data_IF_462961294268
#
_entry.id   IF_462961294268
#
_cell.length_a   1.000
_cell.length_b   1.000
_cell.length_c   1.000
_cell.angle_alpha   90.00
_cell.angle_beta   90.00
_cell.angle_gamma   90.00
#
_symmetry.space_group_name_H-M   'P 1'
#
loop_
_entity.id
_entity.type
_entity.pdbx_description
1 polymer ?
#
# COMPACT_ATOMS: atom_id res chain seq x y z
N UNK A 1 1.03 9.75 23.82
CA UNK A 1 0.67 11.09 23.02
C UNK A 1 0.79 10.45 21.61
N UNK A 2 -0.10 10.45 20.53
CA UNK A 2 0.01 10.06 19.26
C UNK A 2 0.37 10.74 18.55
N UNK A 3 1.45 9.86 17.56
CA UNK A 3 1.93 10.80 16.56
C UNK A 3 1.02 11.43 15.56
N UNK A 4 0.66 12.34 15.44
CA UNK A 4 -0.30 12.76 14.20
C UNK A 4 0.71 13.40 13.18
N UNK A 5 0.33 12.76 12.01
CA UNK A 5 0.69 13.54 10.59
C UNK A 5 0.34 14.57 10.36
N UNK A 6 1.06 15.57 9.62
CA UNK A 6 0.79 16.89 9.34
C UNK A 6 -0.23 17.01 8.22
N UNK A 7 -0.67 18.25 8.03
CA UNK A 7 -1.65 18.01 7.10
C UNK A 7 -1.54 17.74 5.38
N UNK A 8 0.01 18.19 5.48
CA UNK A 8 0.63 18.07 4.38
C UNK A 8 0.90 16.95 3.77
N UNK A 9 1.26 16.49 4.75
CA UNK A 9 1.32 14.11 4.82
C UNK A 9 -0.54 13.57 4.33
N UNK A 10 -1.35 14.24 5.36
CA UNK A 10 -2.90 13.74 4.87
C UNK A 10 -3.10 14.25 3.60
N UNK A 11 -2.78 15.12 3.36
CA UNK A 11 -3.19 15.51 2.19
C UNK A 11 -2.46 14.69 0.19
N UNK A 12 -1.71 14.44 0.33
CA UNK A 12 -1.06 13.93 0.19
C UNK A 12 -1.77 12.24 -0.76
N UNK A 13 -1.61 11.83 0.67
CA UNK A 13 -2.35 10.40 1.04
C UNK A 13 -3.65 10.65 0.23
N UNK A 14 -4.26 11.71 0.69
CA UNK A 14 -6.21 11.82 0.27
C UNK A 14 -5.77 12.10 -1.27
N UNK A 15 -4.81 12.76 -1.69
CA UNK A 15 -4.58 13.20 -3.20
C UNK A 15 -4.76 11.72 -3.86
N UNK A 16 -3.43 10.98 -3.79
CA UNK A 16 -3.43 9.56 -3.70
C UNK A 16 -4.37 8.29 -4.43
N UNK A 17 -5.21 8.69 -3.10
CA UNK A 17 -6.63 7.66 -2.88
C UNK A 17 -7.69 8.13 -3.77
N UNK A 18 -7.60 9.72 -3.82
CA UNK A 18 -8.61 10.03 -4.86
C UNK A 18 -8.51 9.85 -6.77
N UNK A 19 -6.93 9.83 -6.71
CA UNK A 19 -6.20 9.30 -7.89
C UNK A 19 -6.13 7.89 -8.58
N UNK A 20 -6.15 6.82 -7.60
CA UNK A 20 -5.83 5.42 -7.68
C UNK A 20 -7.89 5.10 -7.86
N UNK A 21 -8.66 5.77 -7.38
CA UNK A 21 -10.05 5.72 -7.02
C UNK A 21 -10.82 6.09 -8.41
N UNK A 22 -9.93 6.83 -9.49
CA UNK A 22 -10.11 7.23 -10.34
C UNK A 22 -10.15 6.47 -11.59
N UNK A 23 -8.46 6.60 -11.68
CA UNK A 23 -7.91 5.86 -12.65
C UNK A 23 -6.96 5.03 -12.38
N UNK A 24 -7.12 4.15 -11.51
CA UNK A 24 -6.55 2.71 -10.88
C UNK A 24 -4.90 2.90 -10.81
N UNK A 25 -4.24 1.99 -10.75
CA UNK A 25 -2.78 1.42 -10.85
C UNK A 25 -1.90 2.35 -11.96
N UNK A 26 -1.57 3.19 -11.89
CA UNK A 26 -0.93 4.12 -12.90
C UNK A 26 0.86 4.38 -12.89
N UNK A 27 1.24 3.20 -13.13
CA UNK A 27 2.47 3.05 -12.67
C UNK A 27 3.51 4.24 -12.26
N UNK A 28 3.67 5.12 -13.73
CA UNK A 28 4.33 6.35 -13.58
C UNK A 28 3.79 7.62 -12.29
N UNK A 29 2.66 7.06 -12.16
CA UNK A 29 1.58 8.78 -11.41
C UNK A 29 1.96 8.17 -9.64
N UNK A 30 1.73 7.02 -9.72
CA UNK A 30 1.35 5.96 -8.90
C UNK A 30 2.91 6.18 -7.90
N UNK A 31 3.90 5.76 -8.77
CA UNK A 31 5.32 5.81 -8.50
C UNK A 31 6.42 7.64 -7.87
N UNK A 32 5.34 7.90 -8.46
CA UNK A 32 5.71 9.70 -8.04
C UNK A 32 5.15 10.24 -7.13
N UNK A 33 4.09 10.08 -6.93
CA UNK A 33 3.40 10.13 -5.54
C UNK A 33 3.74 9.66 -4.32
N UNK A 34 3.83 8.44 -4.71
CA UNK A 34 4.60 7.14 -3.27
C UNK A 34 5.87 8.20 -2.98
N UNK A 35 6.74 8.07 -3.98
CA UNK A 35 7.92 8.89 -3.75
C UNK A 35 7.84 10.17 -3.27
N UNK A 36 7.15 11.00 -3.27
CA UNK A 36 6.85 12.61 -3.16
C UNK A 36 6.27 12.11 -1.67
N UNK A 37 5.57 11.28 -1.05
CA UNK A 37 4.84 10.87 -0.17
C UNK A 37 6.19 10.48 1.22
N UNK A 38 7.04 9.41 0.96
CA UNK A 38 8.43 8.80 1.62
C UNK A 38 9.28 10.13 2.26
N UNK A 39 9.81 11.27 1.98
CA UNK A 39 10.05 12.20 2.33
C UNK A 39 9.33 12.85 3.80
N UNK A 40 8.04 12.84 4.12
CA UNK A 40 7.08 12.70 5.21
C UNK A 40 7.45 12.01 5.94
N UNK A 41 7.21 10.88 6.04
CA UNK A 41 7.79 9.80 6.72
C UNK A 41 8.89 9.42 7.14
N UNK A 42 9.71 10.10 6.35
CA UNK A 42 11.09 9.79 6.82
C UNK A 42 11.39 11.04 8.11
N UNK A 43 11.09 12.18 7.56
CA UNK A 43 10.82 13.20 9.02
C UNK A 43 9.99 12.80 10.24
N UNK A 44 9.09 12.33 9.86
CA UNK A 44 8.13 12.06 11.08
C UNK A 44 8.66 10.82 11.87
N UNK A 45 9.95 9.85 11.54
CA UNK A 45 10.60 9.31 11.94
C UNK A 45 9.71 7.45 11.53
N UNK A 46 8.99 7.56 10.79
CA UNK A 46 8.47 6.06 10.70
C UNK A 46 8.65 5.43 10.09
N UNK A 47 10.06 4.64 9.89
CA UNK A 47 10.79 3.69 9.50
C UNK A 47 10.20 2.77 8.99
N UNK A 48 9.34 1.87 8.97
CA UNK A 48 8.16 0.43 8.75
C UNK A 48 7.67 1.44 7.67
N UNK A 49 6.98 2.97 7.82
CA UNK A 49 6.07 3.19 6.43
C UNK A 49 7.08 3.19 5.49
N UNK A 50 8.20 4.12 5.86
CA UNK A 50 8.87 4.61 5.09
C UNK A 50 9.44 4.07 3.96
N UNK A 51 9.63 2.43 5.13
CA UNK A 51 10.34 1.29 3.95
C UNK A 51 9.37 0.64 2.81
N UNK A 52 8.33 0.51 3.61
CA UNK A 52 6.72 -0.12 2.70
C UNK A 52 6.64 1.22 1.51
N UNK A 53 6.74 2.02 1.91
CA UNK A 53 6.36 2.77 0.52
C UNK A 53 7.41 2.33 -0.26
N UNK A 54 9.03 2.48 0.05
CA UNK A 54 9.57 2.48 -1.48
C UNK A 54 9.51 0.82 -1.83
N UNK A 55 9.35 0.11 -0.75
CA UNK A 55 8.92 -1.49 -1.85
C UNK A 55 7.45 -1.40 -2.56
N UNK A 56 6.39 -1.13 -2.20
CA UNK A 56 5.37 -0.65 -2.87
C UNK A 56 5.87 -0.27 -4.48
N UNK A 57 6.59 1.46 -4.62
CA UNK A 57 6.95 1.99 -5.02
C UNK A 57 8.01 1.01 -6.47
N UNK A 58 8.55 0.20 -5.60
CA UNK A 58 9.78 -0.45 -6.55
C UNK A 58 8.62 -2.17 -6.97
N UNK A 59 8.04 -2.30 -6.19
CA UNK A 59 7.18 -3.45 -7.07
C UNK A 59 6.21 -2.97 -8.38
N UNK A 60 5.62 -2.16 -8.34
CA UNK A 60 4.70 -1.52 -9.25
C UNK A 60 5.74 -1.21 -10.37
N UNK A 61 6.87 -0.27 -10.15
CA UNK A 61 7.47 -0.30 -11.16
C UNK A 61 8.18 -1.50 -11.93
N UNK A 62 8.55 -2.83 -11.22
CA UNK A 62 8.83 -4.10 -11.45
C UNK A 62 7.78 -4.68 -12.60
N UNK A 63 6.62 -4.62 -11.65
CA UNK A 63 5.37 -6.01 -12.16
C UNK A 63 4.30 -5.06 -12.86
N UNK A 64 4.49 -3.52 -13.23
CA UNK A 64 3.41 -2.59 -13.77
C UNK A 64 2.43 -2.44 -13.31
N UNK A 65 1.90 -2.79 -11.99
CA UNK A 65 0.63 -3.01 -11.18
C UNK A 65 0.77 -3.23 -10.04
N UNK A 66 -0.12 -3.72 -9.28
CA UNK A 66 -0.77 -3.93 -7.98
C UNK A 66 -1.44 -5.16 -7.70
N UNK A 67 -1.12 -6.08 -7.32
CA UNK A 67 -1.23 -7.30 -7.34
C UNK A 67 -2.02 -7.64 -6.16
N UNK A 68 -1.48 -7.57 -4.89
CA UNK A 68 -1.49 -7.58 -3.50
C UNK A 68 -3.01 -8.02 -3.05
N UNK A 69 -3.20 -8.91 -2.81
CA UNK A 69 -4.83 -8.99 -1.65
C UNK A 69 -4.49 -8.81 -0.70
N UNK A 70 -4.59 -7.70 0.24
CA UNK A 70 -4.26 -7.64 1.44
C UNK A 70 -5.74 -7.94 2.90
N UNK A 71 -6.71 -7.51 1.64
CA UNK A 71 -8.24 -7.43 2.47
C UNK A 71 -8.68 -9.55 1.81
N UNK A 72 -7.89 -9.93 1.42
CA UNK A 72 -8.38 -11.82 1.30
C UNK A 72 -8.48 -11.97 2.83
N UNK A 73 -9.49 -12.99 2.86
CA UNK A 73 -9.74 -14.04 3.89
C UNK A 73 -9.42 -15.05 4.18
N UNK A 74 -9.34 -15.65 5.27
CA UNK A 74 -8.88 -17.53 4.94
C UNK A 74 -10.60 -18.34 4.17
N UNK A 75 -10.09 -19.12 3.69
CA UNK A 75 -10.78 -19.97 3.13
C UNK A 75 -11.08 -20.99 4.60
N UNK A 76 -12.40 -21.46 4.01
CA UNK A 76 -12.70 -23.18 5.25
C UNK A 76 -11.57 -23.79 5.12
N UNK A 77 -10.21 -24.00 4.26
CA UNK A 77 -9.41 -24.63 5.03
C UNK A 77 -8.31 -24.06 5.00
N UNK A 78 -8.59 -22.61 5.50
CA UNK A 78 -7.61 -21.97 6.17
C UNK A 78 -6.85 -21.11 4.59
N UNK A 79 -6.90 -21.45 3.96
CA UNK A 79 -6.05 -20.92 2.93
C UNK A 79 -5.94 -19.39 2.59
N UNK A 80 -5.28 -18.47 2.28
CA UNK A 80 -5.27 -17.08 2.00
C UNK A 80 -4.48 -17.04 0.66
N UNK A 81 -5.57 -16.53 -0.56
CA UNK A 81 -5.03 -16.35 -1.56
C UNK A 81 -4.73 -14.26 -1.28
N UNK A 82 -3.34 -15.05 -1.67
CA UNK A 82 -1.97 -13.38 -1.19
C UNK A 82 -2.77 -12.69 -2.90
N UNK A 83 -2.50 -13.26 -4.02
CA UNK A 83 -2.93 -12.10 -4.99
C UNK A 83 -4.21 -11.90 -6.09
N UNK A 84 -4.42 -10.97 -6.23
CA UNK A 84 -5.71 -10.78 -7.07
C UNK A 84 -6.05 -11.18 -8.41
N UNK A 85 -6.88 -12.14 -8.79
CA UNK A 85 -6.74 -12.69 -9.84
C UNK A 85 -7.52 -11.54 -11.18
N UNK A 86 -6.28 -10.92 -11.80
CA UNK A 86 -6.13 -9.77 -12.67
C UNK A 86 -6.76 -10.25 -14.04
N UNK A 87 -7.66 -11.38 -14.27
CA UNK A 87 -8.84 -11.82 -15.02
C UNK A 87 -9.45 -12.05 -14.81
N UNK A 88 -10.09 -11.75 -13.49
CA UNK A 88 -11.37 -11.61 -12.86
C UNK A 88 -12.11 -10.53 -13.20
N UNK A 89 -13.19 -10.03 -13.38
CA UNK A 89 -14.56 -9.21 -13.84
C UNK A 89 -13.88 -7.84 -13.04
N UNK A 90 -13.61 -8.34 -12.03
CA UNK A 90 -14.04 -7.02 -10.76
C UNK A 90 -12.72 -6.87 -10.27
N UNK A 91 -11.18 -7.14 -10.58
CA UNK A 91 -9.89 -7.02 -10.87
C UNK A 91 -9.78 -5.55 -10.54
N UNK A 92 -9.90 -4.95 -11.44
CA UNK A 92 -9.74 -3.24 -11.41
C UNK A 92 -10.20 -2.52 -9.84
N UNK A 93 -12.11 -3.07 -9.60
CA UNK A 93 -12.34 -3.04 -8.22
C UNK A 93 -11.42 -3.33 -7.28
N UNK A 94 -11.22 -4.42 -7.20
CA UNK A 94 -10.07 -5.35 -6.39
C UNK A 94 -8.72 -4.42 -5.95
N UNK A 95 -7.93 -4.36 -7.28
CA UNK A 95 -6.79 -3.50 -7.01
C UNK A 95 -7.29 -2.39 -6.50
N UNK A 96 -7.89 -1.73 -6.35
CA UNK A 96 -8.36 -0.37 -6.07
C UNK A 96 -8.30 -0.56 -4.44
N UNK A 97 -9.11 -0.78 -4.40
CA UNK A 97 -9.51 -1.30 -2.74
C UNK A 97 -8.38 -1.41 -1.82
N UNK A 98 -7.41 -2.23 -2.21
CA UNK A 98 -6.50 -2.88 -1.95
C UNK A 98 -5.34 -1.83 -1.36
N UNK A 99 -5.13 -1.27 -2.73
CA UNK A 99 -4.32 -0.05 -2.91
C UNK A 99 -4.42 0.96 -1.38
N UNK A 100 -6.22 1.33 -1.67
CA UNK A 100 -6.37 2.44 -0.65
C UNK A 100 -6.50 1.94 0.75
N UNK A 101 -6.43 0.68 0.75
CA UNK A 101 -6.42 -0.03 2.34
C UNK A 101 -5.23 0.37 2.99
N UNK A 102 -3.45 0.02 1.66
CA UNK A 102 -2.51 0.37 2.09
C UNK A 102 -2.31 1.50 2.80
N UNK A 103 -2.88 2.42 1.75
CA UNK A 103 -2.68 3.86 1.94
C UNK A 103 -3.42 4.30 3.29
N UNK A 104 -4.82 3.80 4.02
CA UNK A 104 -4.97 3.65 5.10
C UNK A 104 -4.04 3.78 6.12
N UNK A 105 -3.45 1.92 6.02
CA UNK A 105 -2.44 1.67 7.06
C UNK A 105 -1.04 2.81 7.21
N UNK A 106 -0.57 3.37 6.39
CA UNK A 106 0.24 4.60 6.14
C UNK A 106 -0.51 5.59 6.82
N UNK A 107 -1.79 6.47 6.63
CA UNK A 107 -2.22 7.22 7.59
C UNK A 107 -2.72 7.25 8.84
N UNK A 108 -2.21 5.81 10.13
CA UNK A 108 -2.31 5.52 11.08
C UNK A 108 -0.96 4.62 11.22
N UNK A 109 0.15 5.30 11.60
CA UNK A 109 1.16 4.99 11.23
C UNK A 109 1.49 4.22 13.26
N UNK A 110 0.62 4.97 14.13
CA UNK A 110 0.94 4.68 15.60
C UNK A 110 0.03 3.20 15.57
N UNK A 111 -0.52 3.28 14.94
CA UNK A 111 -1.75 2.21 15.68
C UNK A 111 -1.31 0.60 15.58
N UNK A 112 -1.12 0.26 16.48
CA UNK A 112 -0.69 -1.17 16.62
C UNK A 112 -1.53 -2.25 15.57
N UNK A 113 -2.05 -2.54 15.03
CA UNK A 113 -2.68 -3.36 14.34
C UNK A 113 -2.33 -2.97 12.81
N UNK A 114 -2.05 -1.61 12.71
CA UNK A 114 -1.72 -1.28 11.11
C UNK A 114 -0.27 -1.92 11.38
N UNK A 115 0.68 -1.41 12.63
CA UNK A 115 1.71 -1.56 12.20
C UNK A 115 2.18 -2.90 11.99
N UNK A 116 1.40 -4.47 12.43
CA UNK A 116 1.51 -5.81 12.47
C UNK A 116 1.08 -6.07 10.54
N UNK A 117 -0.28 -5.06 10.62
CA UNK A 117 -0.33 -5.60 8.60
C UNK A 117 0.96 -4.91 7.80
N UNK A 118 1.02 -4.01 8.50
CA UNK A 118 2.76 -3.33 7.43
C UNK A 118 4.05 -4.49 7.51
N UNK A 119 3.67 -4.89 8.61
CA UNK A 119 4.47 -5.90 8.90
C UNK A 119 4.58 -6.91 7.84
N UNK A 120 3.58 -7.57 7.57
CA UNK A 120 2.60 -8.44 6.78
C UNK A 120 2.85 -8.07 5.59
N UNK A 121 2.87 -7.23 4.86
CA UNK A 121 2.70 -6.62 3.49
C UNK A 121 4.13 -6.26 2.98
N UNK A 122 5.12 -6.15 3.96
CA UNK A 122 6.74 -6.24 4.08
C UNK A 122 6.91 -7.48 3.94
N UNK A 123 6.60 -8.48 4.65
CA UNK A 123 6.70 -9.78 4.18
C UNK A 123 6.43 -10.68 2.97
N UNK A 124 5.53 -10.18 2.58
CA UNK A 124 4.80 -10.36 1.36
C UNK A 124 5.86 -10.21 0.09
N UNK A 125 6.17 -8.88 0.10
CA UNK A 125 7.08 -8.18 -0.90
C UNK A 125 8.49 -8.85 -0.61
N UNK A 126 8.98 -9.26 0.83
CA UNK A 126 9.92 -9.88 0.66
C UNK A 126 9.89 -11.59 0.20
N UNK A 127 8.54 -12.08 0.02
CA UNK A 127 8.56 -13.38 -0.64
C UNK A 127 8.82 -13.79 -1.93
N UNK A 128 8.68 -12.41 -2.82
CA UNK A 128 8.93 -12.42 -4.02
C UNK A 128 10.45 -11.68 -4.53
N UNK A 129 10.98 -12.48 -5.24
CA UNK A 129 12.57 -12.53 -5.30
C UNK A 129 13.07 -11.15 -5.99
N UNK A 130 12.20 -10.15 -5.70
CA UNK A 130 12.55 -8.53 -6.11
C UNK A 130 13.04 -8.08 -5.18
N UNK A 131 13.34 -8.33 -3.83
CA UNK A 131 13.98 -7.78 -3.05
C UNK A 131 15.42 -8.37 -2.37
#
# INVERSE_FOLDING_TARGET
MEATLSPDTVKLIDELKAYVDKKGIVKDEVVKKLMELRPHFIEQKEPLVTRVIRMTAEYIEEYEGFNLNLLADEDEEGNIEEEIDMDGEDSFNEVKENFIYLLDLFAHPDNVMNKEELQRVKQMYLDRDLF
#
